data_IF_407742439373
#
_entry.id   IF_407742439373
#
_cell.length_a   1.000
_cell.length_b   1.000
_cell.length_c   1.000
_cell.angle_alpha   90.00
_cell.angle_beta   90.00
_cell.angle_gamma   90.00
#
_symmetry.space_group_name_H-M   'P 1'
#
loop_
_entity.id
_entity.type
_entity.pdbx_description
1 polymer ?
#
# COMPACT_ATOMS: atom_id res chain seq x y z
N UNK A 1 -17.01 30.00 8.97
CA UNK A 1 -16.34 28.62 8.92
C UNK A 1 -15.55 28.35 9.64
N UNK A 2 -14.49 28.59 9.97
CA UNK A 2 -13.31 28.39 10.67
C UNK A 2 -14.28 27.98 11.88
N UNK A 3 -15.35 28.43 12.70
CA UNK A 3 -15.65 28.18 14.19
C UNK A 3 -16.38 26.80 13.63
N UNK A 4 -16.78 26.07 13.10
CA UNK A 4 -17.22 24.70 12.66
C UNK A 4 -15.74 23.54 12.82
N UNK A 5 -14.83 23.47 12.33
CA UNK A 5 -13.61 23.53 13.19
C UNK A 5 -13.55 23.16 14.46
N UNK A 6 -13.59 24.47 15.30
CA UNK A 6 -13.25 24.14 17.08
C UNK A 6 -14.32 23.76 17.72
N UNK A 7 -15.22 23.05 17.05
CA UNK A 7 -16.23 22.80 18.06
C UNK A 7 -16.39 21.48 17.56
N UNK A 8 -15.93 20.36 16.38
CA UNK A 8 -15.79 19.44 16.44
C UNK A 8 -14.15 18.49 16.68
N UNK A 9 -13.54 18.74 17.77
CA UNK A 9 -12.88 17.90 18.47
C UNK A 9 -12.77 16.68 18.43
N UNK A 10 -12.69 16.00 17.52
CA UNK A 10 -12.78 14.82 17.54
C UNK A 10 -12.20 13.91 19.02
N UNK A 11 -13.27 13.36 19.56
CA UNK A 11 -13.59 13.10 20.75
C UNK A 11 -12.73 11.68 20.49
N UNK A 12 -11.64 11.65 20.40
CA UNK A 12 -11.10 9.88 20.09
C UNK A 12 -11.26 9.65 21.81
N UNK A 13 -12.30 8.77 22.29
CA UNK A 13 -12.77 7.94 23.43
C UNK A 13 -11.94 9.63 24.47
N UNK A 14 -12.16 10.37 24.40
CA UNK A 14 -12.17 11.50 25.69
C UNK A 14 -10.05 11.87 25.06
N UNK A 15 -9.88 11.91 24.51
CA UNK A 15 -8.73 12.06 23.60
C UNK A 15 -8.74 13.08 23.53
N UNK A 16 -8.35 14.76 24.39
CA UNK A 16 -8.38 15.99 23.80
C UNK A 16 -7.27 16.92 23.49
N UNK A 17 -5.94 16.21 24.11
CA UNK A 17 -4.39 16.94 24.60
C UNK A 17 -3.69 16.02 23.82
N UNK A 18 -2.50 16.22 23.42
CA UNK A 18 -1.48 15.59 23.03
C UNK A 18 -0.46 14.58 23.66
N UNK A 19 -0.67 15.01 24.95
CA UNK A 19 -0.35 14.22 25.85
C UNK A 19 -0.57 12.93 26.08
N UNK A 20 -2.01 12.86 25.81
CA UNK A 20 -2.84 11.51 25.93
C UNK A 20 -2.70 10.80 24.88
N UNK A 21 -2.69 11.62 23.46
CA UNK A 21 -2.77 10.90 22.24
C UNK A 21 -1.83 10.25 21.72
N UNK A 22 -0.45 10.53 21.99
CA UNK A 22 0.87 9.77 21.93
C UNK A 22 0.66 8.88 22.21
N UNK A 23 0.28 8.12 23.43
CA UNK A 23 0.39 6.60 23.79
C UNK A 23 -0.97 5.88 23.41
N UNK A 24 -1.96 6.65 22.99
CA UNK A 24 -3.21 6.14 22.68
C UNK A 24 -2.37 5.98 20.67
N UNK A 25 -2.29 6.36 20.37
CA UNK A 25 -1.33 6.84 18.87
C UNK A 25 -0.43 5.09 18.62
N UNK A 26 0.52 4.85 19.60
CA UNK A 26 1.46 3.83 19.84
C UNK A 26 0.29 2.63 20.43
N UNK A 27 -0.44 2.95 21.10
CA UNK A 27 -1.39 1.32 21.38
C UNK A 27 -2.15 0.54 19.84
N UNK A 28 -2.56 2.04 19.13
CA UNK A 28 -2.99 1.53 17.77
C UNK A 28 -2.34 1.36 17.10
N UNK A 29 -0.91 1.35 16.47
CA UNK A 29 -0.06 1.11 16.23
C UNK A 29 0.46 -0.65 16.72
N UNK A 30 0.61 -0.88 17.82
CA UNK A 30 0.59 -1.96 18.82
C UNK A 30 -0.62 -3.16 18.38
N UNK A 31 -1.61 -2.34 18.28
CA UNK A 31 -2.60 -3.33 17.86
C UNK A 31 -3.12 -3.26 16.33
N UNK A 32 -2.53 -2.92 15.50
CA UNK A 32 -2.48 -3.03 13.97
C UNK A 32 -1.63 -4.03 13.56
N UNK A 33 -0.40 -3.98 14.11
CA UNK A 33 0.73 -5.37 14.34
C UNK A 33 0.46 -6.53 14.80
N UNK A 34 -1.00 -6.54 15.90
CA UNK A 34 -1.39 -7.44 16.49
C UNK A 34 -2.63 -8.22 16.06
N UNK A 35 -3.10 -7.29 14.71
CA UNK A 35 -3.87 -7.89 13.94
C UNK A 35 -5.40 -7.50 14.51
N UNK A 36 -5.44 -6.81 15.22
CA UNK A 36 -6.71 -5.91 16.08
C UNK A 36 -6.76 -4.90 14.60
N UNK A 37 -7.37 -4.85 14.13
CA UNK A 37 -7.70 -3.28 13.01
C UNK A 37 -8.18 -2.80 13.17
N UNK A 38 -10.08 -2.92 13.61
CA UNK A 38 -10.56 -2.06 13.78
C UNK A 38 -10.05 -1.10 15.07
N UNK A 39 -9.74 -1.34 15.63
CA UNK A 39 -9.61 -0.72 17.19
C UNK A 39 -7.83 0.08 17.11
N UNK A 40 -7.52 -0.48 16.57
CA UNK A 40 -5.85 0.00 15.98
C UNK A 40 -5.99 0.97 14.64
N UNK A 41 -7.12 0.90 13.61
CA UNK A 41 -6.70 1.91 13.08
C UNK A 41 -7.44 2.97 13.18
N UNK A 42 -8.62 2.79 14.14
CA UNK A 42 -9.52 4.14 14.64
C UNK A 42 -8.49 5.28 15.17
N UNK A 43 -7.58 4.03 16.59
CA UNK A 43 -6.63 5.22 17.43
C UNK A 43 -5.38 5.24 16.32
N UNK A 44 -5.40 4.81 15.11
CA UNK A 44 -4.13 5.49 14.16
C UNK A 44 -4.65 6.54 13.46
N UNK A 45 -6.23 6.81 13.46
CA UNK A 45 -6.35 8.49 13.24
C UNK A 45 -5.80 9.85 14.40
N UNK A 46 -5.37 9.59 15.45
CA UNK A 46 -4.86 10.06 16.67
C UNK A 46 -3.47 10.99 15.78
N UNK A 47 -3.10 10.55 14.45
CA UNK A 47 -1.60 11.12 14.02
C UNK A 47 -2.34 12.65 13.55
N UNK A 48 -3.30 12.89 12.82
CA UNK A 48 -4.15 13.55 12.57
C UNK A 48 -4.25 14.67 13.31
N UNK A 49 -3.64 14.74 14.64
CA UNK A 49 -3.88 16.00 15.96
C UNK A 49 -2.53 16.38 15.03
N UNK A 50 -2.28 18.05 15.52
CA UNK A 50 -1.40 18.71 15.05
C UNK A 50 0.07 18.34 15.92
N UNK A 51 0.82 18.01 15.18
CA UNK A 51 2.50 17.89 15.23
C UNK A 51 2.58 16.13 15.93
N UNK A 52 1.61 15.35 15.34
CA UNK A 52 1.89 13.94 15.53
C UNK A 52 2.71 13.64 14.12
N UNK A 53 2.57 13.77 13.02
CA UNK A 53 2.59 13.46 11.54
C UNK A 53 3.18 14.99 11.04
N UNK A 54 4.67 14.90 10.30
CA UNK A 54 5.22 15.92 9.17
C UNK A 54 4.21 15.68 7.93
N UNK A 55 3.79 16.84 7.31
CA UNK A 55 3.49 16.72 6.39
C UNK A 55 4.35 17.36 5.04
N UNK A 56 4.37 16.13 4.19
CA UNK A 56 5.58 15.98 2.95
C UNK A 56 4.51 16.98 1.99
N UNK A 57 5.18 18.58 1.67
CA UNK A 57 5.66 18.75 0.39
C UNK A 57 4.38 19.41 -0.12
N UNK A 58 3.28 19.50 0.12
CA UNK A 58 2.17 19.93 -0.54
C UNK A 58 1.63 21.28 0.38
N UNK A 59 2.12 22.15 -0.34
CA UNK A 59 1.86 23.73 0.13
C UNK A 59 0.26 23.39 0.51
N UNK A 60 -0.42 24.41 1.85
CA UNK A 60 -1.83 23.78 2.34
C UNK A 60 -2.97 25.08 1.35
N UNK A 61 -3.32 24.34 0.25
CA UNK A 61 -4.49 25.90 -0.23
C UNK A 61 -5.69 24.94 0.10
N UNK A 62 -5.63 23.86 0.70
CA UNK A 62 -6.93 23.04 1.35
C UNK A 62 -7.58 23.84 2.44
N UNK A 63 -7.55 24.86 2.34
CA UNK A 63 -8.19 25.94 3.98
C UNK A 63 -9.52 25.55 3.80
N UNK A 64 -10.22 25.41 2.43
CA UNK A 64 -11.41 25.38 2.27
C UNK A 64 -12.36 24.18 2.04
N UNK A 65 -11.58 22.73 2.33
CA UNK A 65 -11.70 21.20 2.05
C UNK A 65 -12.25 20.65 3.30
N UNK A 66 -13.73 20.22 3.62
CA UNK A 66 -13.31 19.46 4.96
C UNK A 66 -12.48 18.06 5.01
N UNK A 67 -12.12 17.97 6.09
CA UNK A 67 -11.31 17.39 6.63
C UNK A 67 -11.87 15.95 6.57
N UNK A 68 -11.45 14.39 6.24
CA UNK A 68 -12.07 13.57 6.70
C UNK A 68 -11.71 13.46 7.99
N UNK A 69 -13.07 12.74 9.16
CA UNK A 69 -12.80 12.37 10.11
C UNK A 69 -13.60 11.09 10.21
N UNK A 70 -12.89 10.07 11.44
CA UNK A 70 -14.20 8.96 11.53
C UNK A 70 -15.27 9.28 11.94
N UNK A 71 -16.56 8.12 11.11
CA UNK A 71 -17.95 8.81 11.10
C UNK A 71 -18.25 9.71 10.29
N UNK A 72 -17.88 10.53 9.28
CA UNK A 72 -18.33 10.57 8.19
C UNK A 72 -18.26 9.62 6.59
N UNK A 73 -19.43 10.20 6.49
CA UNK A 73 -20.08 9.37 5.20
C UNK A 73 -19.32 10.08 3.74
N UNK A 74 -18.99 9.19 2.67
CA UNK A 74 -17.66 10.05 1.67
C UNK A 74 -18.92 9.05 0.42
N UNK A 75 -20.18 8.76 0.55
CA UNK A 75 -20.95 8.24 -0.44
C UNK A 75 -21.09 9.57 -1.31
N UNK A 76 -21.34 9.96 -2.78
CA UNK A 76 -21.74 10.69 -3.08
C UNK A 76 -20.88 12.03 -3.07
N UNK A 77 -19.76 12.41 -2.20
CA UNK A 77 -18.81 13.03 -2.06
C UNK A 77 -17.43 13.28 -3.11
N UNK A 78 -16.99 14.48 -3.45
CA UNK A 78 -15.70 14.58 -3.84
C UNK A 78 -14.31 14.52 -3.07
N UNK A 79 -13.98 13.05 -3.48
CA UNK A 79 -12.85 12.70 -2.73
C UNK A 79 -11.58 13.41 -3.08
N UNK A 80 -10.29 14.34 -2.24
CA UNK A 80 -8.85 14.31 -2.56
C UNK A 80 -8.46 13.71 -1.91
N UNK A 81 -7.73 12.66 -1.75
CA UNK A 81 -6.77 11.79 -1.23
C UNK A 81 -5.36 12.69 -1.21
N UNK A 82 -4.34 12.92 -0.28
CA UNK A 82 -3.34 13.86 -0.64
C UNK A 82 -2.89 12.59 1.02
N UNK A 83 -1.35 13.28 0.39
CA UNK A 83 -0.11 12.42 0.99
C UNK A 83 0.62 12.74 2.53
N UNK A 84 0.57 11.75 2.82
CA UNK A 84 1.39 11.64 4.24
C UNK A 84 2.36 10.79 4.16
N UNK A 85 3.33 10.80 5.64
CA UNK A 85 4.58 10.04 5.70
C UNK A 85 5.73 9.86 4.84
N UNK A 86 6.36 8.81 4.81
CA UNK A 86 7.58 8.72 3.76
C UNK A 86 6.89 8.13 2.33
N UNK A 87 7.73 8.10 1.58
CA UNK A 87 7.22 7.31 -0.07
C UNK A 87 7.09 5.95 0.00
N UNK A 88 7.60 5.17 1.20
CA UNK A 88 6.97 3.94 1.22
C UNK A 88 5.75 3.44 1.68
N UNK A 89 4.94 4.97 2.66
CA UNK A 89 4.02 4.64 3.14
C UNK A 89 2.61 5.42 2.42
N UNK A 90 3.31 6.30 1.36
CA UNK A 90 2.74 6.80 0.46
C UNK A 90 2.02 5.62 -1.29
N UNK A 91 3.36 5.05 -1.28
CA UNK A 91 3.10 3.31 -2.07
C UNK A 91 2.32 2.74 -1.30
N UNK A 92 2.59 2.07 -0.48
CA UNK A 92 1.77 1.07 0.39
C UNK A 92 0.58 1.43 0.33
N UNK A 93 0.02 2.29 0.91
CA UNK A 93 -1.06 2.60 1.31
C UNK A 93 -2.31 3.28 -0.24
N UNK A 94 -1.29 3.76 -1.29
CA UNK A 94 -2.29 3.99 -2.53
C UNK A 94 -2.64 3.12 -2.59
N UNK A 95 -2.78 1.55 -2.38
CA UNK A 95 -3.36 0.73 -3.02
C UNK A 95 -5.19 0.78 -2.90
N UNK A 96 -4.95 1.28 -1.61
CA UNK A 96 -6.66 1.22 -1.36
C UNK A 96 -7.68 2.79 -2.17
N UNK A 97 -6.81 3.41 -2.99
CA UNK A 97 -7.21 4.09 -3.74
C UNK A 97 -8.34 3.94 -4.43
N UNK A 98 -8.19 2.74 -5.05
CA UNK A 98 -9.35 2.25 -6.18
C UNK A 98 -10.66 2.31 -5.32
N UNK A 99 -10.72 1.84 -4.35
CA UNK A 99 -11.96 1.32 -3.10
C UNK A 99 -12.45 2.41 -2.91
N UNK A 100 -12.16 3.38 -2.97
CA UNK A 100 -12.77 4.53 -2.67
C UNK A 100 -14.27 4.83 -3.63
N UNK A 101 -14.01 4.44 -5.02
CA UNK A 101 -15.30 4.70 -6.08
C UNK A 101 -16.79 3.49 -5.49
N UNK A 102 -15.57 2.22 -5.12
CA UNK A 102 -16.88 1.17 -4.20
C UNK A 102 -17.29 1.66 -2.84
N UNK A 103 -16.47 2.14 -2.39
CA UNK A 103 -17.32 3.10 -0.67
C UNK A 103 -18.30 4.34 -1.41
N UNK A 104 -18.07 4.57 -2.59
CA UNK A 104 -19.49 5.39 -3.38
C UNK A 104 -19.13 6.62 -3.33
N UNK A 105 -17.82 6.93 -3.88
CA UNK A 105 -17.44 8.56 -3.14
C UNK A 105 -17.53 8.67 -5.06
N UNK A 106 -17.87 10.12 -5.35
CA UNK A 106 -18.53 10.48 -6.88
C UNK A 106 -17.08 10.76 -7.36
N UNK A 107 -16.03 11.37 -6.68
CA UNK A 107 -15.16 11.52 -7.73
C UNK A 107 -13.81 11.08 -6.67
N UNK A 108 -12.86 11.01 -7.37
CA UNK A 108 -11.22 10.59 -6.16
C UNK A 108 -10.08 11.18 -7.18
N UNK A 109 -9.33 12.21 -6.69
CA UNK A 109 -8.29 13.12 -6.89
C UNK A 109 -7.52 12.91 -6.43
N UNK A 110 -6.20 13.18 -6.72
CA UNK A 110 -5.18 12.86 -5.72
C UNK A 110 -4.09 13.86 -5.73
N UNK A 111 -3.87 13.94 -4.65
CA UNK A 111 -2.66 15.57 -4.29
C UNK A 111 -1.67 14.57 -3.91
N UNK A 112 -0.77 14.32 -4.67
CA UNK A 112 0.89 13.14 -4.12
C UNK A 112 2.01 14.70 -4.64
N UNK A 113 3.09 14.46 -4.10
CA UNK A 113 4.80 14.88 -4.72
C UNK A 113 4.44 14.19 -6.29
N UNK A 114 5.45 15.24 -7.11
CA UNK A 114 5.14 15.06 -8.34
C UNK A 114 5.89 13.87 -8.85
N UNK A 115 7.04 13.45 -8.19
CA UNK A 115 7.89 12.59 -8.09
C UNK A 115 7.01 10.96 -8.45
N UNK A 116 5.75 11.06 -7.18
CA UNK A 116 5.13 9.89 -7.66
C UNK A 116 3.93 9.45 -8.46
N UNK A 117 3.63 11.05 -9.50
CA UNK A 117 2.39 10.93 -10.21
C UNK A 117 2.43 10.05 -11.16
N UNK A 118 3.33 9.66 -12.09
CA UNK A 118 3.79 8.86 -13.06
C UNK A 118 3.33 7.28 -12.49
N UNK A 119 3.97 7.09 -11.53
CA UNK A 119 3.43 5.76 -11.15
C UNK A 119 1.94 5.70 -10.56
N UNK A 120 1.61 6.88 -9.75
CA UNK A 120 0.01 6.45 -9.17
C UNK A 120 -0.77 6.96 -10.61
N UNK A 121 -0.81 6.80 -11.83
CA UNK A 121 -1.38 7.12 -13.33
C UNK A 121 -2.22 5.60 -13.26
N UNK A 122 -0.61 4.44 -12.93
CA UNK A 122 -1.21 3.53 -13.29
C UNK A 122 -2.26 2.47 -12.19
N UNK A 123 -2.93 3.15 -11.54
CA UNK A 123 -3.31 2.59 -10.17
C UNK A 123 -5.19 3.09 -11.04
N UNK A 124 -6.04 1.80 -11.26
CA UNK A 124 -7.58 2.23 -11.79
C UNK A 124 -8.14 3.03 -10.67
N UNK A 125 -9.89 3.25 -11.37
CA UNK A 125 -10.64 4.14 -10.36
C UNK A 125 -10.23 5.36 -10.11
N UNK A 126 -9.71 6.24 -10.24
CA UNK A 126 -9.34 7.77 -9.56
C UNK A 126 -9.41 8.33 -10.49
N UNK A 127 -10.01 9.81 -10.74
CA UNK A 127 -10.46 11.10 -11.59
C UNK A 127 -8.75 12.04 -11.69
N UNK A 128 -8.10 11.62 -11.87
CA UNK A 128 -7.10 12.06 -12.16
C UNK A 128 -6.18 13.13 -10.91
N UNK A 129 -5.30 14.14 -11.26
CA UNK A 129 -4.71 14.70 -10.24
C UNK A 129 -5.30 15.92 -9.70
N UNK A 130 -5.30 16.45 -8.29
CA UNK A 130 -5.43 17.22 -7.70
C UNK A 130 -4.66 18.56 -8.37
N UNK A 131 -5.60 19.84 -9.03
CA UNK A 131 -5.22 21.00 -9.59
C UNK A 131 -5.37 22.10 -8.57
N UNK A 132 -4.43 22.50 -8.61
CA UNK A 132 -4.26 23.72 -7.22
C UNK A 132 -4.95 25.04 -7.79
N UNK A 133 -5.06 25.10 -9.18
CA UNK A 133 -5.63 26.35 -10.05
C UNK A 133 -6.85 25.99 -9.63
N UNK A 134 -7.56 24.63 -9.95
CA UNK A 134 -8.96 24.41 -10.16
C UNK A 134 -9.33 23.42 -8.83
N UNK A 135 -9.24 24.11 -7.57
CA UNK A 135 -9.70 23.49 -6.51
C UNK A 135 -11.16 23.07 -6.39
N UNK A 136 -11.48 21.71 -5.93
CA UNK A 136 -12.63 20.77 -5.67
C UNK A 136 -13.43 21.64 -4.51
N UNK A 137 -14.27 22.24 -5.43
CA UNK A 137 -15.35 22.94 -4.60
C UNK A 137 -15.96 22.12 -3.69
N UNK A 138 -16.75 22.06 -2.48
CA UNK A 138 -17.19 21.60 -1.14
C UNK A 138 -16.32 19.86 -1.48
N UNK A 139 -15.16 19.69 -1.57
CA UNK A 139 -14.96 18.54 -1.42
C UNK A 139 -14.36 17.99 0.12
N UNK A 140 -13.88 16.51 0.20
CA UNK A 140 -13.59 16.08 1.12
C UNK A 140 -11.72 15.64 1.11
N UNK A 141 -11.06 16.03 1.85
CA UNK A 141 -9.41 15.97 1.82
C UNK A 141 -9.44 14.54 2.23
N UNK A 142 -8.96 13.38 2.16
CA UNK A 142 -8.82 12.05 3.26
C UNK A 142 -7.22 12.01 2.77
N UNK A 143 -6.76 11.59 3.83
CA UNK A 143 -4.86 11.21 3.64
C UNK A 143 -4.86 9.97 3.67
N UNK A 144 -4.17 9.42 2.61
CA UNK A 144 -3.70 8.46 2.28
C UNK A 144 -3.68 7.41 3.61
N UNK A 145 -2.96 7.53 4.63
CA UNK A 145 -2.92 6.36 6.05
C UNK A 145 -4.16 6.33 6.39
N UNK A 146 -5.55 7.16 6.05
CA UNK A 146 -6.78 6.83 7.14
C UNK A 146 -7.41 5.96 5.84
N UNK A 147 -7.30 5.67 4.78
CA UNK A 147 -8.13 5.08 3.64
C UNK A 147 -8.20 3.70 4.35
N UNK A 148 -7.27 2.96 4.98
CA UNK A 148 -8.25 1.27 5.84
C UNK A 148 -9.35 1.52 6.88
N UNK A 149 -9.18 2.46 7.58
CA UNK A 149 -10.22 3.05 8.70
C UNK A 149 -11.29 3.59 7.78
N UNK A 150 -11.25 4.27 7.16
CA UNK A 150 -12.45 4.80 6.07
C UNK A 150 -13.24 3.69 5.25
N UNK A 151 -11.84 2.95 5.01
CA UNK A 151 -12.94 1.58 4.36
C UNK A 151 -13.80 1.10 4.43
N UNK A 152 -13.34 0.56 6.13
CA UNK A 152 -13.81 -0.23 6.90
C UNK A 152 -15.10 0.22 7.54
N UNK A 153 -15.21 1.93 7.80
CA UNK A 153 -16.52 2.09 7.94
C UNK A 153 -17.29 2.04 6.79
N UNK A 154 -17.12 2.15 5.89
CA UNK A 154 -17.89 2.07 4.53
C UNK A 154 -18.13 0.58 3.88
N UNK A 155 -17.41 -0.38 5.09
CA UNK A 155 -18.21 -1.90 4.44
C UNK A 155 -17.04 -2.29 3.69
N UNK A 156 -16.24 -1.61 2.97
CA UNK A 156 -15.87 -2.34 1.31
C UNK A 156 -14.44 -3.06 2.20
N UNK A 157 -13.46 -2.43 3.38
CA UNK A 157 -12.64 -3.27 3.51
C UNK A 157 -13.10 -3.87 5.27
N UNK A 158 -12.21 -5.56 5.56
CA UNK A 158 -12.32 -6.14 6.61
C UNK A 158 -11.93 -5.25 7.83
N UNK A 159 -12.94 -5.49 8.93
CA UNK A 159 -11.71 -5.28 10.49
C UNK A 159 -10.49 -6.24 10.50
N UNK A 160 -10.27 -7.00 10.36
CA UNK A 160 -9.08 -8.11 10.39
C UNK A 160 -7.70 -8.28 9.31
N UNK A 161 -6.67 -8.65 9.83
CA UNK A 161 -5.98 -8.58 8.30
C UNK A 161 -6.20 -10.05 7.46
N UNK A 162 -6.66 -10.02 5.97
CA UNK A 162 -6.49 -10.98 5.47
C UNK A 162 -5.82 -10.99 4.47
N UNK A 163 -5.16 -12.41 4.29
CA UNK A 163 -4.34 -12.78 3.02
C UNK A 163 -4.46 -12.03 2.06
N UNK A 164 -3.72 -11.21 0.78
CA UNK A 164 -4.55 -10.77 -0.18
C UNK A 164 -4.97 -9.40 -0.53
N UNK A 165 -4.50 -8.33 0.37
CA UNK A 165 -5.31 -7.21 0.83
C UNK A 165 -5.22 -6.48 -0.65
N UNK A 166 -7.02 -6.83 -1.18
CA UNK A 166 -6.72 -6.10 -1.91
C UNK A 166 -6.28 -5.39 -3.21
N UNK A 167 -5.89 -6.45 -4.02
CA UNK A 167 -5.19 -6.22 -5.11
C UNK A 167 -3.47 -5.83 -5.00
N UNK A 168 -2.76 -5.81 -4.00
CA UNK A 168 -1.72 -5.43 -3.62
C UNK A 168 -0.69 -6.22 -4.70
N UNK A 169 -0.87 -7.35 -4.94
CA UNK A 169 -0.05 -7.54 -6.12
C UNK A 169 -0.29 -7.02 -7.23
N UNK A 170 0.99 -6.81 -8.09
CA UNK A 170 1.28 -6.15 -9.27
C UNK A 170 0.44 -5.16 -9.66
N UNK A 171 -0.16 -3.90 -8.48
CA UNK A 171 -0.94 -2.66 -8.71
C UNK A 171 -0.29 -1.42 -9.32
N UNK A 172 0.90 -1.82 -9.54
CA UNK A 172 1.93 -0.95 -10.16
C UNK A 172 2.59 -1.46 -11.37
N UNK A 173 2.38 -2.61 -11.73
CA UNK A 173 2.97 -3.09 -12.73
C UNK A 173 2.43 -2.66 -14.15
N UNK A 174 3.50 -2.67 -14.89
CA UNK A 174 3.37 -2.44 -16.40
C UNK A 174 3.49 -3.27 -17.24
N UNK A 175 2.52 -3.09 -17.51
CA UNK A 175 1.90 -4.74 -18.59
C UNK A 175 2.45 -4.34 -19.67
N UNK A 176 3.31 -3.28 -20.23
CA UNK A 176 3.81 -3.32 -21.58
C UNK A 176 5.42 -3.50 -21.48
N UNK A 177 5.42 -4.20 -20.17
CA UNK A 177 7.01 -4.20 -20.41
C UNK A 177 7.12 -5.90 -19.84
N UNK A 178 7.88 -6.15 -21.15
CA UNK A 178 8.47 -7.66 -21.22
C UNK A 178 9.80 -8.01 -20.23
N UNK A 179 9.61 -9.33 -19.49
CA UNK A 179 10.60 -10.04 -19.04
C UNK A 179 11.66 -10.44 -19.76
N UNK A 180 12.93 -9.85 -19.98
CA UNK A 180 13.73 -10.39 -20.58
C UNK A 180 14.22 -11.70 -19.67
N UNK A 181 15.12 -13.13 -20.34
CA UNK A 181 15.72 -14.36 -20.31
C UNK A 181 17.08 -13.88 -19.72
N UNK A 182 17.41 -14.30 -18.39
CA UNK A 182 18.98 -13.69 -18.37
C UNK A 182 19.65 -15.31 -17.73
N UNK A 183 20.38 -15.35 -18.54
CA UNK A 183 21.85 -16.45 -17.70
C UNK A 183 21.92 -16.74 -16.59
N UNK A 184 21.80 -15.31 -15.85
CA UNK A 184 21.28 -15.67 -13.83
C UNK A 184 20.49 -14.89 -13.68
N UNK A 185 19.78 -15.15 -12.16
CA UNK A 185 19.02 -14.14 -11.34
C UNK A 185 19.07 -13.17 -11.34
N UNK A 186 18.56 -12.35 -11.99
CA UNK A 186 18.96 -11.42 -11.54
C UNK A 186 18.33 -10.65 -10.50
N UNK A 187 19.19 -10.22 -9.08
CA UNK A 187 18.69 -9.64 -7.68
C UNK A 187 18.79 -8.28 -8.00
N UNK A 188 18.06 -7.61 -7.07
CA UNK A 188 17.73 -6.20 -6.57
C UNK A 188 18.53 -6.13 -5.05
N UNK A 189 19.21 -5.41 -4.81
CA UNK A 189 19.45 -4.88 -3.80
C UNK A 189 19.36 -3.51 -3.18
N UNK A 190 18.50 -2.87 -1.60
CA UNK A 190 18.50 -1.45 -1.27
C UNK A 190 19.34 -2.31 0.49
N UNK A 191 20.44 -1.51 0.41
CA UNK A 191 21.16 -1.88 1.82
C UNK A 191 21.11 -0.64 2.96
N UNK A 192 20.24 0.72 2.59
CA UNK A 192 20.03 1.69 2.99
C UNK A 192 19.16 2.50 3.31
N UNK A 193 18.57 3.43 4.08
CA UNK A 193 17.38 4.39 3.69
C UNK A 193 18.59 5.63 3.47
N UNK A 194 17.32 6.68 3.23
CA UNK A 194 17.99 8.19 3.05
C UNK A 194 18.04 8.82 4.45
N UNK A 195 16.67 8.11 5.07
CA UNK A 195 16.20 8.66 6.76
C UNK A 195 17.06 8.50 7.71
N UNK A 196 17.76 9.28 8.44
CA UNK A 196 18.64 9.45 9.44
C UNK A 196 18.64 9.17 11.14
N UNK A 197 16.89 9.63 10.79
CA UNK A 197 16.59 10.03 12.36
C UNK A 197 17.24 8.57 13.22
N UNK A 198 16.98 8.55 14.50
CA UNK A 198 17.51 7.37 15.37
C UNK A 198 16.58 6.23 15.02
N UNK A 199 15.51 5.84 14.83
CA UNK A 199 14.66 4.89 14.84
C UNK A 199 15.21 4.13 12.99
N UNK A 200 15.79 4.78 12.20
CA UNK A 200 16.14 4.14 10.98
C UNK A 200 17.24 3.29 10.90
N UNK A 201 18.29 3.75 12.43
CA UNK A 201 19.72 3.18 12.25
C UNK A 201 19.64 1.40 11.87
N UNK A 202 18.63 1.05 12.42
CA UNK A 202 18.21 -0.59 12.16
C UNK A 202 17.82 -1.04 10.68
N UNK A 203 18.07 0.32 9.46
CA UNK A 203 17.43 0.18 8.42
C UNK A 203 18.67 0.79 7.56
N UNK A 204 19.76 0.31 8.04
CA UNK A 204 21.33 1.43 7.45
C UNK A 204 22.21 -0.27 7.74
N UNK A 205 22.55 -0.74 6.61
CA UNK A 205 23.04 -2.01 6.53
C UNK A 205 24.70 -1.28 5.97
N UNK A 206 25.86 -1.52 6.88
CA UNK A 206 26.67 -1.00 6.09
C UNK A 206 27.56 -1.48 4.76
N UNK A 207 27.78 -0.90 4.10
CA UNK A 207 27.98 -1.07 2.47
C UNK A 207 28.93 -2.49 2.32
N UNK A 208 30.14 -1.77 2.84
CA UNK A 208 31.53 -3.59 3.06
C UNK A 208 30.40 -4.53 3.34
N UNK A 209 29.70 -4.72 4.16
CA UNK A 209 28.66 -6.12 4.41
C UNK A 209 28.17 -6.41 3.07
N UNK A 210 27.30 -5.16 2.52
CA UNK A 210 26.55 -6.16 1.26
C UNK A 210 27.66 -5.95 0.11
N UNK A 211 28.92 -5.60 0.20
CA UNK A 211 29.94 -5.80 -0.63
C UNK A 211 30.80 -6.94 -0.48
N UNK A 212 30.65 -7.48 0.40
CA UNK A 212 31.33 -8.26 0.29
C UNK A 212 30.09 -9.89 0.15
N UNK A 213 29.05 -9.51 0.47
CA UNK A 213 27.62 -10.64 0.46
C UNK A 213 27.91 -10.85 -0.96
N UNK A 214 27.88 -9.77 -1.75
CA UNK A 214 28.07 -9.29 -3.49
C UNK A 214 28.75 -10.37 -3.96
N UNK A 215 30.24 -10.16 -3.11
CA UNK A 215 31.31 -10.79 -3.84
C UNK A 215 31.49 -12.35 -3.81
N UNK A 216 30.72 -12.78 -2.67
CA UNK A 216 30.50 -14.20 -1.88
C UNK A 216 29.35 -14.70 -2.91
N UNK A 217 28.49 -14.15 -3.67
CA UNK A 217 27.38 -14.86 -4.65
C UNK A 217 27.46 -14.48 -5.79
N UNK A 218 28.70 -14.94 -7.13
CA UNK A 218 28.68 -14.54 -8.14
C UNK A 218 27.38 -15.79 -8.97
N UNK A 219 26.78 -16.66 -8.41
CA UNK A 219 25.73 -17.03 -9.05
C UNK A 219 24.74 -15.93 -9.73
N UNK A 220 24.65 -14.79 -9.08
CA UNK A 220 23.45 -14.12 -9.38
C UNK A 220 24.03 -12.92 -10.11
N UNK A 221 23.11 -11.92 -10.87
CA UNK A 221 23.30 -11.08 -11.16
C UNK A 221 22.78 -9.59 -10.27
N UNK A 222 23.45 -8.83 -9.67
CA UNK A 222 23.08 -7.91 -8.42
C UNK A 222 22.76 -6.67 -9.26
N UNK A 223 21.83 -6.07 -8.44
CA UNK A 223 21.50 -4.36 -9.28
C UNK A 223 21.35 -3.59 -7.96
N UNK A 224 22.06 -2.82 -8.44
CA UNK A 224 21.75 -1.69 -6.65
C UNK A 224 20.55 -0.96 -7.26
N UNK A 225 19.72 -0.60 -5.89
CA UNK A 225 18.34 -0.31 -6.17
C UNK A 225 18.84 1.40 -5.30
N UNK A 226 19.70 1.61 -4.74
CA UNK A 226 20.10 2.26 -3.84
C UNK A 226 20.14 3.95 -4.55
N UNK A 227 18.83 5.05 -3.92
CA UNK A 227 18.66 6.00 -5.22
C UNK A 227 19.92 6.68 -4.36
N UNK A 228 21.35 7.06 -5.59
CA UNK A 228 21.89 7.69 -5.45
C UNK A 228 21.79 9.46 -6.05
N UNK A 229 21.78 10.64 -5.71
CA UNK A 229 21.70 11.56 -6.10
C UNK A 229 20.05 12.55 -5.69
N UNK A 230 19.23 11.99 -4.65
CA UNK A 230 18.27 12.24 -4.60
C UNK A 230 16.63 12.12 -4.98
N UNK A 231 15.85 12.62 -4.23
CA UNK A 231 14.14 12.54 -4.69
C UNK A 231 14.17 13.73 -6.12
N UNK A 232 15.20 13.78 -6.91
CA UNK A 232 15.04 14.96 -7.64
C UNK A 232 14.20 15.07 -9.20
N UNK A 233 14.02 13.49 -9.89
CA UNK A 233 13.24 13.74 -10.66
C UNK A 233 11.82 13.22 -10.56
N UNK A 234 10.98 13.74 -11.58
CA UNK A 234 9.31 13.47 -11.37
C UNK A 234 9.43 11.42 -12.10
N UNK A 235 9.78 11.00 -12.09
CA UNK A 235 9.88 10.11 -13.43
C UNK A 235 10.41 9.09 -11.73
N UNK A 236 11.05 9.23 -11.21
CA UNK A 236 12.01 8.15 -9.80
C UNK A 236 11.22 7.11 -9.57
N UNK A 237 9.64 7.42 -9.24
CA UNK A 237 8.99 6.02 -8.43
C UNK A 237 8.48 4.93 -9.94
N UNK A 238 8.24 5.52 -10.97
CA UNK A 238 8.05 4.49 -12.23
C UNK A 238 9.03 4.03 -12.45
N UNK A 239 10.36 4.63 -12.91
CA UNK A 239 11.12 4.24 -13.24
C UNK A 239 11.84 2.90 -12.37
N UNK A 240 11.68 3.45 -11.39
CA UNK A 240 12.51 1.88 -9.82
C UNK A 240 11.24 0.64 -10.18
N UNK A 241 9.78 1.69 -10.30
CA UNK A 241 9.29 0.07 -10.67
C UNK A 241 9.12 -0.47 -11.70
N UNK A 242 9.79 -0.34 -12.59
CA UNK A 242 10.00 -0.83 -14.23
C UNK A 242 11.15 -1.49 -13.78
N UNK A 243 12.24 -0.99 -13.46
CA UNK A 243 13.60 -1.66 -13.38
C UNK A 243 13.19 -2.38 -12.39
N UNK A 244 12.54 -2.80 -11.05
CA UNK A 244 12.13 -3.73 -10.25
C UNK A 244 11.50 -4.68 -10.92
N UNK A 245 10.69 -4.82 -11.89
CA UNK A 245 9.35 -5.11 -12.31
C UNK A 245 10.46 -6.49 -13.17
N UNK A 246 11.42 -5.86 -13.76
CA UNK A 246 12.45 -6.47 -14.22
C UNK A 246 13.55 -7.60 -13.85
N UNK A 247 13.75 -7.64 -12.17
CA UNK A 247 14.35 -8.87 -11.18
C UNK A 247 13.34 -9.78 -10.71
N UNK A 248 13.94 -10.71 -10.44
CA UNK A 248 13.58 -12.20 -10.36
C UNK A 248 13.15 -12.05 -8.80
N UNK A 249 13.94 -10.93 -8.23
CA UNK A 249 13.72 -10.40 -7.07
C UNK A 249 14.78 -9.60 -6.12
N UNK A 250 14.27 -9.30 -5.04
CA UNK A 250 14.73 -7.93 -4.50
C UNK A 250 15.00 -8.44 -2.95
N UNK A 251 16.11 -8.00 -2.44
CA UNK A 251 16.96 -7.66 -1.22
C UNK A 251 16.61 -6.29 -0.63
N UNK A 252 16.25 -6.20 0.19
CA UNK A 252 16.30 -4.91 0.56
C UNK A 252 15.74 -4.59 2.24
N UNK A 253 16.41 -4.17 2.92
CA UNK A 253 15.99 -2.67 4.09
C UNK A 253 14.96 -3.00 3.92
N UNK A 254 13.80 -2.53 5.21
CA UNK A 254 12.75 -1.95 5.35
C UNK A 254 12.87 -0.26 5.05
N UNK A 255 11.98 0.01 3.53
CA UNK A 255 12.42 1.22 2.59
C UNK A 255 11.10 1.29 1.73
N UNK A 256 11.14 1.67 0.82
CA UNK A 256 10.14 2.14 -0.45
C UNK A 256 10.49 1.70 -1.20
N UNK A 257 12.03 0.76 -1.73
CA UNK A 257 12.27 0.12 -2.49
C UNK A 257 11.19 -1.46 -1.87
N UNK A 258 11.52 -1.81 -0.95
CA UNK A 258 10.46 -3.33 -0.43
C UNK A 258 9.38 -3.38 -0.96
N UNK A 259 8.94 -1.74 -0.88
CA UNK A 259 7.11 -1.46 -0.55
C UNK A 259 6.65 -1.26 -2.21
N UNK A 260 7.91 -1.04 -3.68
CA UNK A 260 7.87 -0.64 -5.00
C UNK A 260 7.77 -2.05 -5.48
N UNK A 261 8.95 -3.17 -4.35
CA UNK A 261 8.71 -4.29 -5.19
C UNK A 261 7.48 -5.57 -4.61
N UNK A 262 6.99 -5.25 -3.61
CA UNK A 262 5.84 -5.97 -3.48
C UNK A 262 4.58 -5.45 -4.28
N UNK A 263 4.33 -3.92 -4.47
CA UNK A 263 3.09 -3.40 -5.32
C UNK A 263 3.14 -4.07 -6.47
N UNK A 264 5.23 -3.99 -7.21
CA UNK A 264 4.76 -4.43 -8.39
C UNK A 264 4.77 -5.62 -9.04
N UNK A 265 4.74 -6.82 -7.95
CA UNK A 265 4.44 -8.33 -7.47
C UNK A 265 5.61 -8.94 -7.98
N UNK A 266 7.36 -8.67 -7.10
CA UNK A 266 8.38 -9.20 -7.35
C UNK A 266 8.89 -10.43 -6.26
N UNK A 267 9.07 -11.02 -5.90
CA UNK A 267 9.83 -11.55 -4.65
C UNK A 267 10.52 -10.99 -4.23
N UNK A 268 10.21 -10.45 -2.81
CA UNK A 268 11.23 -9.89 -1.71
C UNK A 268 11.63 -10.45 -0.53
N UNK A 269 12.93 -10.08 0.33
CA UNK A 269 13.26 -10.22 1.34
C UNK A 269 13.36 -9.16 2.03
N UNK A 270 12.34 -8.48 2.82
CA UNK A 270 12.60 -7.67 3.81
C UNK A 270 13.13 -7.41 4.83
N UNK A 271 14.45 -7.09 4.73
CA UNK A 271 15.13 -7.21 6.10
C UNK A 271 14.96 -6.61 7.20
N UNK A 272 14.65 -7.30 8.36
CA UNK A 272 13.92 -6.37 9.34
C UNK A 272 14.81 -6.31 10.80
N UNK A 273 15.57 -5.66 11.62
CA UNK A 273 16.52 -5.44 12.51
C UNK A 273 15.96 -5.37 13.90
N UNK A 274 15.50 -6.63 14.42
CA UNK A 274 15.38 -6.52 15.38
C UNK A 274 13.61 -6.30 16.03
N UNK A 275 12.55 -6.75 16.96
CA UNK A 275 11.75 -6.62 17.02
C UNK A 275 11.35 -5.50 17.56
N UNK A 276 12.15 -4.36 18.29
CA UNK A 276 11.93 -3.29 18.92
C UNK A 276 11.99 -2.22 18.01
N UNK A 277 12.71 -2.57 17.17
CA UNK A 277 13.43 -1.63 16.04
C UNK A 277 12.42 -1.35 14.80
N UNK A 278 11.69 -2.67 14.32
CA UNK A 278 10.97 -2.74 13.47
C UNK A 278 9.17 -1.84 13.38
N UNK A 279 9.27 -1.34 12.11
CA UNK A 279 8.17 -0.95 12.06
C UNK A 279 6.92 -1.66 12.53
N UNK A 280 5.67 -0.95 12.91
CA UNK A 280 4.44 -1.54 13.14
C UNK A 280 3.67 -2.50 12.14
N UNK A 281 4.38 -2.28 10.68
CA UNK A 281 3.98 -2.84 10.00
C UNK A 281 4.39 -4.29 10.03
N UNK A 282 5.16 -4.55 10.35
CA UNK A 282 5.79 -5.87 10.30
C UNK A 282 5.40 -7.29 11.76
N UNK A 283 4.71 -8.21 11.32
CA UNK A 283 4.83 -9.13 12.20
C UNK A 283 6.01 -9.94 12.89
N UNK A 284 6.54 -10.10 13.91
CA UNK A 284 7.38 -10.87 14.26
C UNK A 284 7.55 -12.44 14.12
N UNK A 285 6.51 -12.69 14.14
CA UNK A 285 5.68 -14.18 14.54
C UNK A 285 5.69 -14.44 12.74
N UNK A 286 5.91 -13.92 12.31
CA UNK A 286 5.11 -13.85 10.69
C UNK A 286 6.36 -14.00 9.64
N UNK A 287 7.19 -15.28 9.10
CA UNK A 287 7.75 -15.16 7.89
C UNK A 287 7.43 -14.05 6.78
N UNK A 288 6.31 -14.31 6.48
CA UNK A 288 5.04 -13.40 5.62
C UNK A 288 4.84 -12.37 5.84
N UNK A 289 4.15 -11.21 5.56
CA UNK A 289 3.12 -9.98 5.74
C UNK A 289 2.09 -10.06 4.68
N UNK A 290 1.17 -9.21 5.66
CA UNK A 290 -0.52 -9.71 5.19
C UNK A 290 -0.58 -8.41 4.29
N UNK A 291 0.20 -7.77 3.71
CA UNK A 291 0.51 -6.48 2.90
C UNK A 291 1.23 -6.79 1.49
N UNK A 292 1.79 -7.69 1.32
CA UNK A 292 2.46 -8.39 0.27
C UNK A 292 2.43 -9.82 -0.06
N UNK A 293 1.61 -10.46 -0.95
CA UNK A 293 1.89 -11.93 -0.85
C UNK A 293 3.44 -12.58 -1.61
N UNK A 294 4.06 -11.76 -2.20
CA UNK A 294 5.43 -12.02 -2.81
C UNK A 294 6.03 -11.75 -1.71
N UNK A 295 5.92 -11.05 -0.40
CA UNK A 295 7.15 -10.66 0.28
C UNK A 295 7.41 -11.46 1.67
N UNK A 296 8.79 -11.83 1.71
CA UNK A 296 9.18 -12.43 3.12
C UNK A 296 10.00 -11.80 4.34
N UNK A 297 9.33 -11.23 5.86
CA UNK A 297 9.85 -10.56 6.45
C UNK A 297 11.30 -11.64 7.16
N UNK A 298 12.68 -11.03 6.92
CA UNK A 298 13.32 -12.10 7.73
C UNK A 298 13.89 -10.59 8.99
N UNK A 299 13.94 -11.83 10.23
CA UNK A 299 14.33 -10.93 11.49
C UNK A 299 15.57 -11.88 11.60
N UNK A 300 16.58 -10.36 11.73
CA UNK A 300 18.10 -11.11 12.31
C UNK A 300 18.45 -10.01 13.21
N UNK A 301 19.59 -10.51 13.90
CA UNK A 301 20.23 -9.44 14.98
C UNK A 301 21.55 -9.39 14.01
N UNK A 302 21.95 -9.74 13.63
CA UNK A 302 23.84 -9.68 12.42
C UNK A 302 23.51 -9.54 11.10
N UNK A 303 23.65 -8.39 10.35
CA UNK A 303 23.53 -8.41 9.17
C UNK A 303 23.38 -9.97 8.01
N UNK A 304 24.85 -9.82 8.24
CA UNK A 304 25.48 -11.43 7.65
C UNK A 304 24.19 -12.78 7.48
N UNK A 305 23.75 -12.94 9.00
CA UNK A 305 22.43 -13.71 9.11
C UNK A 305 21.50 -13.63 8.18
N UNK A 306 21.11 -12.25 8.44
CA UNK A 306 20.14 -11.67 7.59
C UNK A 306 19.69 -11.91 6.31
N UNK A 307 21.05 -11.60 5.70
CA UNK A 307 21.56 -11.88 4.64
C UNK A 307 21.36 -13.12 3.81
N UNK A 308 22.00 -13.70 4.50
CA UNK A 308 22.09 -15.69 4.57
C UNK A 308 20.62 -16.11 4.45
N UNK A 309 19.77 -15.74 5.24
CA UNK A 309 18.35 -16.04 5.50
C UNK A 309 17.79 -15.32 4.35
N UNK A 310 17.93 -14.20 3.67
CA UNK A 310 17.31 -13.56 2.80
C UNK A 310 17.14 -14.44 1.11
N UNK A 311 18.78 -14.96 1.13
CA UNK A 311 19.38 -15.46 -0.12
C UNK A 311 18.47 -16.63 -0.04
N UNK A 312 17.96 -17.78 0.87
CA UNK A 312 17.27 -18.67 0.45
C UNK A 312 15.74 -18.71 -0.05
N UNK A 313 15.34 -17.41 -0.12
CA UNK A 313 14.31 -17.02 -0.60
C UNK A 313 14.71 -16.83 -2.13
N UNK A 314 15.40 -16.81 -2.55
CA UNK A 314 16.02 -17.11 -4.11
C UNK A 314 16.63 -18.00 -4.86
N UNK A 315 16.54 -19.22 -3.95
CA UNK A 315 17.28 -20.77 -4.68
C UNK A 315 16.91 -21.00 -5.91
N UNK A 316 17.54 -20.91 -6.96
CA UNK A 316 17.79 -21.10 -7.99
C UNK A 316 16.39 -21.89 -8.79
N UNK A 317 16.09 -23.55 -7.78
CA UNK A 317 14.75 -24.18 -8.26
C UNK A 317 13.88 -24.07 -8.08
N UNK A 318 13.19 -22.80 -7.06
CA UNK A 318 11.91 -21.41 -7.19
C UNK A 318 11.96 -20.90 -7.91
N UNK A 319 12.73 -20.22 -8.70
CA UNK A 319 12.88 -19.21 -9.48
C UNK A 319 12.89 -19.38 -11.05
N UNK A 320 13.61 -20.63 -11.15
CA UNK A 320 12.96 -21.37 -12.50
C UNK A 320 12.34 -21.96 -13.01
N UNK A 321 11.13 -22.70 -12.06
CA UNK A 321 10.08 -23.00 -11.85
C UNK A 321 8.87 -22.00 -11.54
N UNK A 322 8.94 -20.91 -11.90
CA UNK A 322 7.36 -20.13 -11.53
C UNK A 322 6.69 -20.00 -12.55
N UNK A 323 5.53 -19.93 -12.45
CA UNK A 323 4.46 -20.27 -13.84
C UNK A 323 4.58 -19.03 -14.42
N UNK A 324 4.69 -19.11 -15.76
CA UNK A 324 4.68 -17.79 -16.88
C UNK A 324 3.10 -17.29 -16.67
N UNK A 325 3.26 -15.96 -15.68
CA UNK A 325 2.38 -15.25 -15.67
C UNK A 325 2.17 -14.33 -16.49
N UNK A 326 2.85 -14.33 -17.54
CA UNK A 326 2.04 -12.96 -18.48
C UNK A 326 1.05 -14.04 -19.36
N UNK A 327 0.29 -15.11 -19.05
CA UNK A 327 -0.45 -16.03 -20.13
C UNK A 327 -2.08 -16.25 -19.09
N UNK A 328 -2.19 -15.46 -18.71
CA UNK A 328 -4.02 -15.72 -18.30
C UNK A 328 -4.65 -15.53 -18.80
N UNK A 329 -4.92 -14.83 -20.37
CA UNK A 329 -6.34 -14.61 -20.55
C UNK A 329 -7.72 -15.32 -20.31
N UNK A 330 -8.28 -14.26 -19.39
CA UNK A 330 -9.39 -14.94 -18.47
C UNK A 330 -10.11 -15.89 -19.63
N UNK A 331 -10.36 -17.37 -19.34
CA UNK A 331 -11.43 -17.70 -19.71
C UNK A 331 -12.26 -17.48 -19.06
N UNK A 332 -13.41 -16.58 -18.72
CA UNK A 332 -14.65 -16.81 -18.30
C UNK A 332 -15.51 -17.97 -18.35
N UNK A 333 -15.40 -18.75 -17.83
CA UNK A 333 -16.60 -19.58 -17.97
C UNK A 333 -17.64 -19.29 -18.22
N UNK A 334 -18.51 -19.41 -18.74
CA UNK A 334 -19.88 -18.85 -18.75
C UNK A 334 -20.69 -20.08 -18.47
N UNK A 335 -21.12 -20.09 -17.62
CA UNK A 335 -21.98 -21.18 -16.85
C UNK A 335 -23.23 -20.93 -17.72
N UNK A 336 -23.51 -22.20 -18.39
CA UNK A 336 -25.10 -22.03 -19.17
C UNK A 336 -25.31 -22.54 -18.35
N UNK A 337 -26.85 -21.99 -17.43
CA UNK A 337 -27.52 -22.29 -16.77
C UNK A 337 -29.06 -22.94 -17.13
N UNK A 338 -29.06 -24.32 -17.73
CA UNK A 338 -30.16 -25.06 -18.05
C UNK A 338 -31.14 -24.73 -17.46
N UNK A 339 -31.75 -24.60 -17.71
CA UNK A 339 -33.44 -24.09 -17.03
C UNK A 339 -34.00 -25.64 -17.29
N UNK A 340 -34.80 -26.11 -15.92
CA UNK A 340 -35.51 -27.40 -16.54
C UNK A 340 -37.01 -27.22 -17.09
N UNK A 341 -37.27 -28.27 -18.41
CA UNK A 341 -38.20 -28.21 -18.49
C UNK A 341 -39.44 -28.25 -18.30
N UNK A 342 -40.35 -27.31 -18.10
CA UNK A 342 -41.73 -27.46 -16.80
C UNK A 342 -42.97 -27.65 -18.06
N UNK A 343 -43.73 -29.03 -17.37
CA UNK A 343 -44.58 -29.60 -17.69
C UNK A 343 -45.34 -28.61 -18.34
N UNK A 344 -46.12 -28.65 -19.88
CA UNK A 344 -47.97 -28.06 -20.01
C UNK A 344 -48.75 -28.58 -18.99
N UNK A 345 -49.25 -27.27 -18.73
CA UNK A 345 -51.26 -27.55 -18.12
C UNK A 345 -51.87 -26.96 -18.38
N UNK A 346 -52.45 -27.39 -19.71
CA UNK A 346 -54.23 -26.57 -19.58
C UNK A 346 -54.90 -26.18 -18.61
N UNK A 347 -55.28 -25.04 -18.41
CA UNK A 347 -56.62 -25.05 -18.82
C UNK A 347 -57.35 -23.38 -18.90
N UNK A 348 -58.28 -23.58 -20.20
CA UNK A 348 -59.33 -22.69 -19.51
C UNK A 348 -60.25 -21.14 -19.15
N UNK A 349 -60.32 -20.14 -19.67
CA UNK A 349 -61.68 -19.26 -19.63
C UNK A 349 -62.04 -19.27 -18.18
N UNK A 350 -62.46 -17.72 -18.35
CA UNK A 350 -63.18 -16.85 -17.71
C UNK A 350 -63.44 -15.52 -18.19
N UNK A 351 -63.90 -15.18 -18.92
CA UNK A 351 -64.92 -13.48 -18.94
C UNK A 351 -65.22 -12.77 -17.86
N UNK A 352 -64.91 -11.30 -17.84
CA UNK A 352 -65.82 -10.73 -17.20
C UNK A 352 -65.19 -9.15 -16.79
N UNK A 353 -65.67 -8.32 -17.58
CA UNK A 353 -66.01 -6.97 -17.66
C UNK A 353 -65.42 -5.67 -15.96
N UNK A 354 -65.16 -5.30 -16.67
CA UNK A 354 -65.80 -3.18 -15.80
C UNK A 354 -66.20 -3.24 -14.48
N UNK A 355 -65.29 -2.85 -13.97
CA UNK A 355 -65.37 -1.25 -13.66
C UNK A 355 -64.26 -0.33 -13.55
#
# INVERSE_FOLDING_TARGET
MVELNKHRRINFYGITNQEDANPAYQKGQRLIKEGNWEYGWYLHELRSLPNLTPVYGVKNNFDKMRVWIPGMNIKGENIVVWCEAGWGDMIQFSRFIPLLKEAGAKSVKLAFPRQILKLLRRLPNHDGFYDMEQPVKNGIRLKVMSLPYCLMEHGVMEAKPVPHIYGAEGIFRNLDLHQEKHDKPMIGYCYTTTNTSWNMKAKQMPKEIMDKFIAEHPEFDWVNLQQEGGYLTSDLWVDTADKVQALDGVISVDSAIAHIAGSVGVPVANLIGGEKLSCWRWYPKLNTTYWYDTMKTVWFDKWEDGLKEALKHFKTEDICNAPDTAGNKGKTKTTTRTRPAGTAGNNKRGTGRKI
#
